data_IF_708417616539
#
_entry.id   IF_708417616539
#
_cell.length_a   1.000
_cell.length_b   1.000
_cell.length_c   1.000
_cell.angle_alpha   90.00
_cell.angle_beta   90.00
_cell.angle_gamma   90.00
#
_symmetry.space_group_name_H-M   'P 1'
#
loop_
_entity.id
_entity.type
_entity.pdbx_description
1 polymer ?
#
# COMPACT_ATOMS: atom_id res chain seq x y z
N UNK A 1 -23.55 7.12 71.97
CA UNK A 1 -22.35 6.70 71.15
C UNK A 1 -22.54 6.06 69.90
N UNK A 2 -23.61 5.08 69.63
CA UNK A 2 -23.51 4.14 68.57
C UNK A 2 -24.11 4.69 67.37
N UNK A 3 -24.77 5.46 67.20
CA UNK A 3 -25.71 5.78 66.40
C UNK A 3 -24.80 6.66 64.71
N UNK A 4 -23.97 6.86 65.63
CA UNK A 4 -22.92 8.07 64.67
C UNK A 4 -21.72 6.90 63.34
N UNK A 5 -21.48 6.03 64.21
CA UNK A 5 -20.59 5.19 63.64
C UNK A 5 -21.45 4.34 62.34
N UNK A 6 -22.72 4.16 62.62
CA UNK A 6 -23.37 3.08 61.58
C UNK A 6 -23.80 4.34 60.21
N UNK A 7 -24.12 5.35 60.72
CA UNK A 7 -24.77 6.58 59.79
C UNK A 7 -23.16 6.43 58.72
N UNK A 8 -22.23 7.00 59.40
CA UNK A 8 -20.53 7.61 58.29
C UNK A 8 -20.13 5.97 57.80
N UNK A 9 -20.36 4.83 58.36
CA UNK A 9 -20.18 3.40 57.19
C UNK A 9 -20.90 3.71 56.31
N UNK A 10 -22.51 3.65 56.59
CA UNK A 10 -23.59 3.54 56.03
C UNK A 10 -23.36 4.38 54.58
N UNK A 11 -22.61 5.97 54.88
CA UNK A 11 -22.27 6.68 53.62
C UNK A 11 -21.23 6.21 52.93
N UNK A 12 -20.36 5.59 53.32
CA UNK A 12 -18.59 5.75 52.93
C UNK A 12 -19.18 4.24 52.05
N UNK A 13 -20.10 3.00 52.25
CA UNK A 13 -20.96 1.93 51.52
C UNK A 13 -21.43 2.37 50.69
N UNK A 14 -22.47 3.34 50.35
CA UNK A 14 -23.13 4.16 49.31
C UNK A 14 -22.06 4.79 48.34
N UNK A 15 -21.18 5.85 48.88
CA UNK A 15 -20.21 6.68 47.71
C UNK A 15 -19.27 5.09 47.09
N UNK A 16 -19.04 3.93 47.77
CA UNK A 16 -18.22 3.39 47.10
C UNK A 16 -19.06 2.71 46.03
N UNK A 17 -20.20 1.92 46.22
CA UNK A 17 -21.55 1.73 45.65
C UNK A 17 -21.83 2.57 44.15
N UNK A 18 -21.46 3.54 44.38
CA UNK A 18 -21.67 4.95 43.31
C UNK A 18 -20.72 5.26 42.40
N UNK A 19 -19.54 4.96 42.49
CA UNK A 19 -18.15 5.09 42.39
C UNK A 19 -17.81 3.63 41.57
N UNK A 20 -18.48 2.75 42.34
CA UNK A 20 -18.50 1.48 41.30
C UNK A 20 -19.27 1.45 40.38
N UNK A 21 -20.21 1.52 40.27
CA UNK A 21 -21.53 1.83 39.28
C UNK A 21 -20.82 2.79 38.52
N UNK A 22 -20.38 4.10 38.45
CA UNK A 22 -19.68 5.03 37.67
C UNK A 22 -18.69 4.51 36.88
N UNK A 23 -17.83 3.54 37.81
CA UNK A 23 -16.32 2.83 37.08
C UNK A 23 -17.02 1.58 35.98
N UNK A 24 -18.08 1.21 36.06
CA UNK A 24 -18.45 -0.08 35.42
C UNK A 24 -19.22 0.67 33.94
N UNK A 25 -20.09 1.72 34.39
CA UNK A 25 -20.63 2.29 33.41
C UNK A 25 -19.65 2.90 32.07
N UNK A 26 -18.61 3.44 32.69
CA UNK A 26 -17.53 4.16 32.21
C UNK A 26 -16.91 2.92 31.61
N UNK A 27 -16.67 1.66 32.04
CA UNK A 27 -16.05 0.94 31.56
C UNK A 27 -16.87 -0.08 30.48
N UNK A 28 -18.11 0.10 30.61
CA UNK A 28 -19.15 -0.36 29.91
C UNK A 28 -19.38 0.82 28.66
N UNK A 29 -19.08 2.13 28.75
CA UNK A 29 -19.52 2.86 28.17
C UNK A 29 -18.23 2.75 26.94
N UNK A 30 -16.87 2.46 27.67
CA UNK A 30 -15.77 2.87 26.79
C UNK A 30 -16.12 1.35 25.88
N UNK A 31 -16.42 0.29 26.51
CA UNK A 31 -16.60 -1.00 25.43
C UNK A 31 -17.34 -1.51 24.91
N UNK A 32 -18.53 -0.21 25.14
CA UNK A 32 -19.89 -0.11 24.08
C UNK A 32 -19.52 0.98 23.16
N UNK A 33 -18.55 1.70 23.01
CA UNK A 33 -17.77 3.21 21.97
C UNK A 33 -16.40 2.25 21.24
N UNK A 34 -15.91 0.91 21.71
CA UNK A 34 -15.12 1.00 20.23
C UNK A 34 -16.23 0.29 19.11
N UNK A 35 -16.40 1.29 18.62
CA UNK A 35 -16.64 1.61 17.21
C UNK A 35 -16.57 0.51 15.82
N UNK A 36 -16.98 -0.24 16.56
CA UNK A 36 -16.82 -1.49 15.41
C UNK A 36 -16.26 -0.98 13.77
N UNK A 37 -15.56 -1.62 13.63
CA UNK A 37 -14.49 -1.43 12.11
C UNK A 37 -15.40 -1.78 10.80
N UNK A 38 -16.08 -0.71 9.62
CA UNK A 38 -16.72 -1.26 8.68
C UNK A 38 -15.28 -2.30 7.90
N UNK A 39 -16.04 -2.61 6.53
CA UNK A 39 -15.18 -2.84 5.70
C UNK A 39 -14.51 -1.63 4.84
N UNK A 40 -15.32 -0.79 4.70
CA UNK A 40 -15.28 0.54 4.10
C UNK A 40 -14.12 1.33 5.26
N UNK A 41 -14.03 1.38 6.07
CA UNK A 41 -12.71 2.07 7.03
C UNK A 41 -12.00 0.88 6.73
N UNK A 42 -12.14 0.09 7.16
CA UNK A 42 -10.45 -1.40 6.56
C UNK A 42 -10.02 -0.58 5.64
N UNK A 43 -10.53 -0.74 3.85
CA UNK A 43 -9.62 -0.42 3.55
C UNK A 43 -9.17 1.49 3.53
N UNK A 44 -10.07 2.22 3.76
CA UNK A 44 -9.48 3.20 3.76
C UNK A 44 -7.78 3.01 4.90
N UNK A 45 -7.99 2.31 6.00
CA UNK A 45 -7.11 2.21 6.72
C UNK A 45 -5.60 1.63 5.62
N UNK A 46 -6.02 0.43 5.10
CA UNK A 46 -4.72 -0.68 4.22
C UNK A 46 -4.35 0.65 3.03
N UNK A 47 -5.44 1.66 2.49
CA UNK A 47 -5.06 2.60 1.43
C UNK A 47 -3.88 3.31 1.90
N UNK A 48 -4.10 3.98 3.35
CA UNK A 48 -2.56 4.25 4.35
C UNK A 48 -1.00 4.06 4.28
N UNK A 49 -1.31 2.89 3.70
CA UNK A 49 -0.23 1.48 4.05
C UNK A 49 0.41 1.36 2.56
N UNK A 50 -0.97 0.78 1.29
CA UNK A 50 -0.47 -0.13 0.71
C UNK A 50 -1.99 0.73 -0.57
N UNK A 51 -1.51 2.57 -0.83
CA UNK A 51 -2.09 2.83 -1.68
C UNK A 51 -2.73 2.01 -3.44
N UNK A 52 -4.00 1.72 -3.15
CA UNK A 52 -4.79 0.84 -4.70
C UNK A 52 -4.38 1.72 -5.50
N UNK A 53 -4.46 2.99 -5.29
CA UNK A 53 -4.25 3.88 -6.55
C UNK A 53 -2.71 4.01 -7.83
N UNK A 54 -1.77 3.12 -6.93
CA UNK A 54 -0.24 2.53 -7.57
C UNK A 54 -0.17 1.47 -8.25
N UNK A 55 -1.73 0.76 -8.14
CA UNK A 55 -1.91 -0.42 -9.15
C UNK A 55 -1.74 0.59 -10.73
N UNK A 56 -1.92 -0.94 -11.32
CA UNK A 56 -1.45 -1.13 -12.86
C UNK A 56 -2.92 -0.74 -13.51
N UNK A 57 -2.99 0.02 -14.58
CA UNK A 57 -4.29 0.47 -14.94
C UNK A 57 -5.12 -0.56 -15.40
N UNK A 58 -4.29 -2.00 -15.97
CA UNK A 58 -5.55 -2.99 -16.68
C UNK A 58 -5.77 -4.16 -15.14
N UNK A 59 -5.10 -3.50 -14.08
CA UNK A 59 -5.44 -4.39 -12.92
C UNK A 59 -6.82 -3.75 -12.47
N UNK A 60 -7.18 -5.21 -11.27
CA UNK A 60 -8.86 -5.09 -10.68
C UNK A 60 -8.35 -5.05 -9.47
N UNK A 61 -8.03 -4.38 -8.53
CA UNK A 61 -7.96 -4.35 -6.66
C UNK A 61 -8.60 -3.31 -6.40
N UNK A 62 -8.91 -3.83 -4.67
CA UNK A 62 -9.90 -2.96 -3.55
C UNK A 62 -10.88 -3.72 -3.83
N UNK A 63 -11.89 -3.46 -3.45
CA UNK A 63 -13.10 -4.70 -2.79
C UNK A 63 -13.37 -5.21 -4.31
N UNK A 64 -13.39 -6.13 -5.02
CA UNK A 64 -14.30 -6.82 -5.67
C UNK A 64 -15.95 -7.36 -5.11
N UNK A 65 -16.27 -7.98 -4.16
CA UNK A 65 -17.68 -8.24 -4.08
C UNK A 65 -17.74 -8.14 -2.03
N UNK A 66 -18.78 -7.81 -1.95
CA UNK A 66 -19.54 -7.75 -0.64
C UNK A 66 -20.27 -6.51 -0.23
N UNK A 67 -20.60 -6.07 0.65
CA UNK A 67 -21.10 -4.94 1.42
C UNK A 67 -20.19 -3.94 1.97
N UNK A 68 -19.32 -3.12 2.02
CA UNK A 68 -18.37 -1.88 2.22
C UNK A 68 -19.17 -1.12 4.08
N UNK A 69 -20.05 -1.12 4.16
CA UNK A 69 -21.06 -1.21 5.21
C UNK A 69 -20.94 -1.54 5.88
N UNK A 70 -20.51 -3.11 5.89
CA UNK A 70 -20.63 -4.18 7.14
C UNK A 70 -19.61 -4.16 7.77
N UNK A 71 -19.78 -4.60 9.10
CA UNK A 71 -18.98 -4.70 10.44
C UNK A 71 -17.99 -5.83 9.61
N UNK A 72 -16.96 -5.85 10.27
CA UNK A 72 -15.78 -6.67 9.79
C UNK A 72 -16.06 -7.98 11.64
N UNK A 73 -15.87 -8.93 11.12
CA UNK A 73 -16.06 -9.61 12.59
C UNK A 73 -14.53 -10.39 12.53
N UNK A 74 -13.87 -11.17 11.29
CA UNK A 74 -12.36 -11.33 10.92
C UNK A 74 -11.66 -11.42 9.51
N UNK A 75 -10.42 -11.50 9.24
CA UNK A 75 -9.92 -11.47 7.95
C UNK A 75 -8.93 -12.38 8.22
N UNK A 76 -9.25 -13.09 7.04
CA UNK A 76 -8.45 -14.17 6.23
C UNK A 76 -7.65 -13.48 5.46
N UNK A 77 -6.32 -13.48 5.34
CA UNK A 77 -5.63 -13.25 4.57
C UNK A 77 -4.97 -14.95 3.65
N UNK A 78 -5.36 -14.87 2.24
CA UNK A 78 -4.73 -15.69 0.71
C UNK A 78 -3.87 -15.15 -0.26
N UNK A 79 -3.31 -16.08 -0.71
CA UNK A 79 -2.52 -15.51 -2.09
C UNK A 79 -3.69 -15.38 -3.08
N UNK A 80 -5.01 -16.54 -3.51
CA UNK A 80 -6.02 -16.79 -3.73
C UNK A 80 -6.99 -17.12 -3.60
N UNK A 81 -8.27 -16.12 -3.80
CA UNK A 81 -9.57 -16.41 -3.06
C UNK A 81 -10.58 -17.29 -3.69
N UNK A 82 -10.01 -18.86 -3.55
CA UNK A 82 -10.68 -19.53 -4.27
C UNK A 82 -11.84 -20.41 -3.25
N UNK A 83 -12.81 -20.79 -3.84
CA UNK A 83 -13.96 -21.55 -3.33
C UNK A 83 -13.85 -22.36 -2.08
N UNK A 84 -12.48 -22.73 -1.80
CA UNK A 84 -12.16 -23.52 -1.07
C UNK A 84 -11.51 -22.68 0.41
N UNK A 85 -10.91 -21.71 0.15
CA UNK A 85 -10.21 -20.79 0.95
C UNK A 85 -12.15 -19.71 1.36
N UNK A 86 -12.61 -19.66 0.31
CA UNK A 86 -14.38 -18.67 0.98
C UNK A 86 -14.60 -19.98 1.97
N UNK A 87 -14.42 -20.67 2.02
CA UNK A 87 -15.07 -22.26 3.01
C UNK A 87 -14.40 -22.00 4.23
N UNK A 88 -12.97 -22.08 3.85
CA UNK A 88 -12.07 -21.63 5.54
C UNK A 88 -12.59 -20.89 5.76
N UNK A 89 -12.61 -19.03 5.31
CA UNK A 89 -13.36 -18.04 6.20
C UNK A 89 -14.90 -18.22 6.43
N UNK A 90 -15.36 -18.74 6.45
CA UNK A 90 -16.92 -19.18 7.18
C UNK A 90 -16.52 -20.08 8.23
N UNK A 91 -15.18 -21.22 8.33
CA UNK A 91 -15.39 -21.98 8.99
C UNK A 91 -14.61 -21.02 10.28
N UNK A 92 -13.61 -19.94 9.93
CA UNK A 92 -12.76 -19.39 10.47
C UNK A 92 -13.62 -17.82 10.97
N UNK A 93 -14.96 -17.54 10.47
CA UNK A 93 -16.10 -16.76 11.40
C UNK A 93 -15.13 -15.27 10.97
N UNK A 94 -14.52 -15.55 9.85
CA UNK A 94 -13.97 -14.41 9.06
C UNK A 94 -15.19 -13.81 7.96
N UNK A 95 -15.81 -12.68 7.66
CA UNK A 95 -16.42 -12.14 6.77
C UNK A 95 -15.81 -11.35 5.61
N UNK A 96 -14.10 -10.97 5.95
CA UNK A 96 -13.27 -10.26 4.56
C UNK A 96 -12.29 -11.49 4.36
N UNK A 97 -11.91 -11.57 3.09
CA UNK A 97 -10.62 -11.89 2.54
C UNK A 97 -9.81 -11.13 2.00
N UNK A 98 -8.20 -11.06 2.68
CA UNK A 98 -8.14 -10.47 2.00
C UNK A 98 -7.14 -10.80 1.13
N UNK A 99 -7.14 -11.01 -0.06
CA UNK A 99 -6.17 -11.56 -1.25
C UNK A 99 -5.25 -10.91 -1.94
N UNK A 100 -4.26 -11.37 -2.25
CA UNK A 100 -3.30 -11.04 -3.43
C UNK A 100 -3.79 -11.02 -4.52
N UNK A 101 -3.59 -11.99 -5.20
CA UNK A 101 -4.79 -11.67 -6.50
C UNK A 101 -5.98 -11.42 -6.64
N UNK A 102 -6.37 -10.70 -7.59
CA UNK A 102 -7.55 -10.25 -7.60
C UNK A 102 -8.70 -11.55 -8.39
N UNK A 103 -9.75 -12.16 -7.50
CA UNK A 103 -10.37 -13.25 -8.14
C UNK A 103 -11.28 -13.21 -9.72
N UNK A 104 -11.58 -11.87 -9.55
CA UNK A 104 -12.49 -10.89 -10.52
C UNK A 104 -11.33 -9.92 -11.42
N UNK A 105 -10.66 -10.72 -12.18
CA UNK A 105 -9.72 -10.01 -13.26
C UNK A 105 -10.34 -9.20 -14.16
N UNK A 106 -11.13 -9.81 -14.89
CA UNK A 106 -11.87 -8.96 -15.99
C UNK A 106 -13.00 -9.38 -15.39
N UNK A 107 -14.10 -8.03 -15.79
CA UNK A 107 -15.43 -8.27 -15.58
C UNK A 107 -16.59 -9.40 -15.37
N UNK A 108 -17.10 -10.06 -14.98
CA UNK A 108 -17.86 -10.94 -15.17
C UNK A 108 -19.18 -11.01 -15.72
N UNK A 109 -19.88 -11.16 -16.67
CA UNK A 109 -21.31 -11.35 -17.52
C UNK A 109 -22.31 -12.07 -16.69
N UNK A 110 -21.83 -13.09 -15.74
CA UNK A 110 -22.81 -13.47 -14.71
C UNK A 110 -22.05 -14.79 -13.99
N UNK A 111 -23.04 -14.52 -13.08
CA UNK A 111 -22.66 -15.22 -11.83
C UNK A 111 -23.85 -16.24 -11.88
N UNK A 112 -23.25 -17.44 -12.08
CA UNK A 112 -24.01 -18.88 -11.94
C UNK A 112 -23.28 -20.74 -11.81
N UNK A 113 -21.74 -20.02 -10.84
CA UNK A 113 -21.24 -21.10 -10.56
C UNK A 113 -20.31 -21.82 -11.52
N UNK A 114 -19.96 -21.15 -13.00
CA UNK A 114 -20.11 -22.53 -14.16
C UNK A 114 -18.37 -22.51 -14.08
N UNK A 115 -17.45 -21.81 -13.76
CA UNK A 115 -16.27 -21.86 -13.17
C UNK A 115 -15.70 -21.17 -12.09
N UNK A 116 -14.60 -21.72 -11.63
CA UNK A 116 -13.95 -21.25 -10.74
C UNK A 116 -13.92 -20.09 -10.02
N UNK A 117 -13.78 -19.04 -10.90
CA UNK A 117 -14.06 -17.66 -10.10
C UNK A 117 -15.85 -17.27 -9.86
N UNK A 118 -16.50 -17.56 -10.87
CA UNK A 118 -18.15 -17.56 -10.20
C UNK A 118 -18.74 -18.31 -9.08
N UNK A 119 -17.78 -19.51 -9.11
CA UNK A 119 -18.25 -20.56 -7.47
C UNK A 119 -17.71 -19.83 -6.56
N UNK A 120 -16.58 -19.02 -6.37
CA UNK A 120 -15.63 -18.48 -5.41
C UNK A 120 -16.82 -17.32 -4.70
N UNK A 121 -17.10 -16.04 -5.86
CA UNK A 121 -17.77 -14.86 -5.78
C UNK A 121 -19.13 -15.52 -5.48
N UNK A 122 -19.88 -16.84 -5.99
CA UNK A 122 -20.72 -16.80 -5.48
C UNK A 122 -21.38 -17.46 -3.93
N UNK A 123 -20.22 -18.24 -3.94
CA UNK A 123 -20.08 -18.22 -2.75
C UNK A 123 -19.65 -17.37 -1.00
N UNK A 124 -19.12 -16.59 -1.91
CA UNK A 124 -18.61 -15.50 -0.77
C UNK A 124 -20.46 -14.39 -0.50
N UNK A 125 -20.77 -14.61 -1.59
CA UNK A 125 -21.97 -13.73 -1.47
C UNK A 125 -23.07 -14.13 -0.99
N UNK A 126 -23.20 -15.72 -1.13
CA UNK A 126 -24.18 -16.50 -0.23
C UNK A 126 -23.86 -16.63 1.12
N UNK A 127 -22.66 -16.52 1.68
CA UNK A 127 -21.94 -16.34 2.80
C UNK A 127 -21.92 -15.00 3.66
N UNK A 128 -21.86 -13.94 2.66
CA UNK A 128 -21.82 -12.47 2.76
C UNK A 128 -20.56 -11.87 3.26
N UNK A 129 -19.51 -12.88 3.15
CA UNK A 129 -18.07 -12.31 2.59
C UNK A 129 -18.01 -11.33 2.04
N UNK A 130 -16.81 -10.42 2.27
CA UNK A 130 -16.21 -9.35 1.31
C UNK A 130 -14.71 -9.82 0.74
N UNK A 131 -14.23 -9.82 -0.16
CA UNK A 131 -12.90 -9.82 -0.89
C UNK A 131 -12.72 -8.85 -1.39
N UNK A 132 -11.41 -8.39 -0.98
CA UNK A 132 -10.34 -7.69 -1.47
C UNK A 132 -9.39 -7.99 -1.66
N UNK A 133 -8.87 -7.38 -2.91
CA UNK A 133 -7.51 -7.67 -3.39
C UNK A 133 -6.45 -6.90 -3.55
N UNK A 134 -5.08 -6.87 -3.67
CA UNK A 134 -4.17 -5.78 -3.36
C UNK A 134 -3.38 -5.98 -4.82
N UNK A 135 -2.96 -6.83 -4.87
CA UNK A 135 -1.99 -7.20 -6.37
C UNK A 135 -1.17 -6.53 -7.06
N UNK A 136 -1.06 -5.43 -7.84
CA UNK A 136 -0.42 -5.18 -8.55
C UNK A 136 -0.15 -3.36 -7.72
N UNK A 137 -1.16 -2.99 -6.96
CA UNK A 137 -0.83 -2.46 -6.00
C UNK A 137 -0.01 -2.45 -4.77
N UNK A 138 0.31 -4.07 -4.45
CA UNK A 138 1.25 -4.41 -3.48
C UNK A 138 2.25 -4.53 -4.03
N UNK A 139 2.56 -4.74 -5.70
CA UNK A 139 3.98 -5.00 -6.28
C UNK A 139 4.54 -3.78 -6.80
N UNK A 140 4.01 -2.56 -6.99
CA UNK A 140 4.55 -0.93 -6.87
C UNK A 140 4.82 -1.04 -5.81
N UNK A 141 4.98 -0.98 -4.57
CA UNK A 141 4.68 -0.55 -3.51
C UNK A 141 6.21 -0.71 -2.95
N UNK A 142 7.16 0.17 -2.66
CA UNK A 142 8.48 -0.07 -2.09
C UNK A 142 8.99 -0.97 -1.54
N UNK A 143 8.02 -1.22 -0.38
CA UNK A 143 8.33 -2.53 0.82
C UNK A 143 6.96 -3.84 0.38
N UNK A 144 6.71 -3.66 -0.74
CA UNK A 144 5.74 -4.79 -1.23
C UNK A 144 6.56 -6.19 -1.61
N UNK A 145 6.30 -6.53 -2.02
CA UNK A 145 6.32 -7.87 -2.99
C UNK A 145 8.11 -8.36 -2.92
N UNK A 146 8.14 -7.14 -3.96
CA UNK A 146 9.59 -7.42 -4.33
C UNK A 146 10.79 -6.60 -3.45
N UNK A 147 10.63 -6.11 -2.39
CA UNK A 147 10.99 -5.69 -1.32
C UNK A 147 11.28 -6.92 -0.59
N UNK A 148 10.22 -7.76 -0.22
CA UNK A 148 10.33 -9.26 0.53
C UNK A 148 10.96 -9.75 0.00
N UNK A 149 11.33 -10.45 -1.44
CA UNK A 149 11.85 -11.20 -2.10
C UNK A 149 13.08 -10.75 -1.99
N UNK A 150 13.75 -9.66 -1.85
CA UNK A 150 15.19 -9.27 -1.78
C UNK A 150 15.39 -9.08 -0.33
N UNK A 151 15.03 -8.86 0.30
CA UNK A 151 14.61 -9.54 1.94
C UNK A 151 15.16 -10.91 2.19
N UNK A 152 14.67 -11.68 1.78
CA UNK A 152 14.79 -13.23 1.70
C UNK A 152 16.12 -13.45 1.11
N UNK A 153 16.62 -12.92 0.00
CA UNK A 153 18.07 -13.28 -0.70
C UNK A 153 18.56 -12.14 0.39
N UNK A 154 18.64 -11.75 1.03
CA UNK A 154 19.70 -10.40 1.90
C UNK A 154 20.43 -10.01 0.88
N UNK A 155 19.78 -9.01 -0.03
CA UNK A 155 20.30 -8.15 -0.72
C UNK A 155 19.87 -6.62 -0.15
N UNK A 156 21.11 -5.80 -0.81
CA UNK A 156 21.39 -4.64 -0.11
C UNK A 156 21.18 -3.20 -1.10
N UNK A 157 21.48 -2.34 -0.69
CA UNK A 157 21.27 -0.83 -2.00
C UNK A 157 20.28 -1.33 -2.34
N UNK A 158 18.98 -1.47 -1.98
CA UNK A 158 17.91 -1.89 -3.38
C UNK A 158 17.52 -0.60 -3.82
N UNK A 159 17.00 -0.91 -5.20
CA UNK A 159 15.93 0.25 -6.04
C UNK A 159 15.51 -0.83 -6.48
N UNK A 160 13.97 0.37 -7.35
CA UNK A 160 13.20 0.09 -7.82
C UNK A 160 13.47 -0.64 -9.55
N UNK A 161 13.21 -1.73 -9.81
CA UNK A 161 14.13 -2.29 -11.01
C UNK A 161 13.13 -1.34 -12.07
N UNK A 162 12.03 -1.41 -12.75
CA UNK A 162 11.03 -0.48 -13.16
C UNK A 162 10.10 1.03 -12.56
N UNK A 163 10.94 1.67 -12.58
CA UNK A 163 10.19 3.26 -11.82
C UNK A 163 9.04 3.69 -12.38
N UNK A 164 8.22 3.79 -11.55
CA UNK A 164 6.82 4.74 -12.33
C UNK A 164 6.76 6.10 -12.86
N UNK A 165 6.65 6.00 -13.78
CA UNK A 165 6.90 7.39 -15.13
C UNK A 165 5.26 8.18 -14.44
N UNK A 166 5.53 9.16 -14.97
CA UNK A 166 4.49 9.86 -14.94
C UNK A 166 3.46 10.49 -13.97
N UNK A 167 3.85 9.69 -12.91
CA UNK A 167 3.01 9.89 -11.50
C UNK A 167 3.30 10.86 -10.45
N UNK A 168 4.26 11.92 -11.11
CA UNK A 168 4.42 12.82 -10.05
C UNK A 168 4.41 14.35 -10.51
N UNK A 169 4.11 15.03 -9.54
CA UNK A 169 3.13 16.42 -9.88
C UNK A 169 3.70 17.32 -8.70
N UNK A 170 4.09 18.64 -9.64
CA UNK A 170 4.69 19.69 -8.31
C UNK A 170 3.47 20.36 -8.29
N UNK A 171 3.35 21.08 -7.25
CA UNK A 171 2.43 22.32 -6.65
C UNK A 171 3.11 23.59 -6.51
N UNK A 172 3.09 24.37 -7.31
CA UNK A 172 3.47 26.12 -6.62
C UNK A 172 2.14 26.96 -5.92
N UNK A 173 2.47 27.76 -5.25
CA UNK A 173 1.15 27.96 -4.17
C UNK A 173 1.85 29.74 -3.42
N UNK A 174 1.02 30.60 -3.46
CA UNK A 174 1.88 31.66 -3.19
C UNK A 174 1.22 32.44 -1.98
N UNK A 175 1.55 32.43 -0.92
CA UNK A 175 1.28 32.39 0.69
C UNK A 175 1.73 33.46 1.30
N UNK A 176 0.97 34.46 2.07
CA UNK A 176 1.20 35.75 2.69
C UNK A 176 2.36 35.32 4.03
N UNK A 177 3.39 35.81 4.01
CA UNK A 177 4.44 35.46 4.99
C UNK A 177 4.43 34.49 6.71
N UNK A 178 2.82 35.59 7.03
CA UNK A 178 2.54 35.02 8.41
C UNK A 178 1.58 33.37 8.70
N UNK A 179 1.57 33.06 7.15
CA UNK A 179 0.90 31.89 7.05
C UNK A 179 1.58 30.82 5.81
N UNK A 180 2.51 31.03 5.82
CA UNK A 180 3.37 29.83 5.25
C UNK A 180 3.77 28.91 5.79
N UNK A 181 3.98 29.03 7.34
CA UNK A 181 4.28 27.65 7.55
C UNK A 181 2.88 26.62 8.16
N UNK A 182 1.68 27.88 8.24
CA UNK A 182 0.27 26.93 8.35
C UNK A 182 0.35 26.28 7.03
N UNK A 183 0.41 26.85 6.21
CA UNK A 183 0.43 26.47 4.43
C UNK A 183 1.17 25.03 4.43
N UNK A 184 1.84 25.24 4.49
CA UNK A 184 3.15 24.05 4.78
C UNK A 184 2.60 22.70 5.29
N UNK A 185 2.69 23.00 7.04
CA UNK A 185 1.78 21.99 7.35
C UNK A 185 1.57 21.48 7.08
N UNK A 186 0.12 21.77 6.30
CA UNK A 186 -1.54 21.19 6.26
C UNK A 186 -0.99 20.62 4.47
N UNK A 187 0.30 21.34 3.59
CA UNK A 187 0.51 20.25 2.39
C UNK A 187 0.99 19.16 2.90
N UNK A 188 1.97 18.98 3.92
CA UNK A 188 2.96 17.75 4.27
C UNK A 188 1.73 16.55 4.47
N UNK A 189 1.13 17.18 6.16
CA UNK A 189 0.14 16.26 6.72
C UNK A 189 -0.69 15.89 5.51
N UNK A 190 -0.96 16.37 4.10
CA UNK A 190 -2.12 15.68 2.94
C UNK A 190 -0.84 14.36 2.10
N UNK A 191 0.33 14.63 2.60
CA UNK A 191 1.55 13.84 1.64
C UNK A 191 1.97 14.32 0.79
N UNK A 192 2.53 15.73 0.55
CA UNK A 192 3.29 16.79 -0.28
C UNK A 192 4.65 16.14 0.29
N UNK A 193 5.23 16.26 -0.45
CA UNK A 193 6.76 16.91 0.15
C UNK A 193 7.51 15.01 0.78
N UNK A 194 7.19 14.44 -0.31
CA UNK A 194 7.87 13.26 0.07
C UNK A 194 8.76 12.69 -0.94
N UNK A 195 10.29 12.70 -0.81
CA UNK A 195 11.31 12.56 -1.74
C UNK A 195 12.10 11.49 -0.97
N UNK A 196 11.81 10.40 -2.02
CA UNK A 196 13.03 9.39 -1.11
C UNK A 196 12.74 8.65 0.33
N UNK A 197 13.77 9.06 1.14
CA UNK A 197 13.67 8.48 2.84
C UNK A 197 13.47 9.84 3.11
N UNK A 198 13.03 11.23 2.33
CA UNK A 198 12.70 12.32 3.34
C UNK A 198 11.07 13.06 3.19
N UNK A 199 11.17 13.15 4.73
CA UNK A 199 9.59 13.97 4.24
C UNK A 199 9.67 15.57 4.33
N UNK A 200 8.60 16.30 4.78
CA UNK A 200 8.41 17.48 4.55
C UNK A 200 9.60 18.42 3.57
N UNK A 201 9.85 17.87 2.46
CA UNK A 201 10.65 18.36 1.34
C UNK A 201 9.67 19.21 0.54
N UNK A 202 10.06 20.98 0.71
CA UNK A 202 9.70 21.86 0.14
C UNK A 202 10.55 22.73 0.04
N UNK A 203 10.45 23.88 -1.08
CA UNK A 203 11.40 24.87 -1.89
C UNK A 203 10.81 26.39 -1.39
N UNK A 204 11.25 27.34 -0.76
CA UNK A 204 10.01 28.27 -0.28
C UNK A 204 11.46 29.56 -1.18
N UNK A 205 10.74 31.03 -1.61
CA UNK A 205 11.07 31.89 -1.83
C UNK A 205 10.29 32.82 -0.99
N UNK A 206 10.88 34.21 -1.18
CA UNK A 206 9.88 35.37 -0.86
C UNK A 206 9.91 36.11 -2.17
N UNK A 207 8.87 36.78 -2.34
CA UNK A 207 8.50 37.58 -3.05
C UNK A 207 7.10 38.77 -2.67
N UNK A 208 6.67 39.88 -3.76
CA UNK A 208 5.72 40.76 -3.85
C UNK A 208 4.61 39.87 -4.52
N UNK A 209 3.22 39.58 -4.14
CA UNK A 209 2.50 39.25 -4.91
C UNK A 209 1.57 40.64 -5.12
N UNK A 210 1.37 40.89 -6.40
CA UNK A 210 0.16 42.04 -6.37
C UNK A 210 -1.47 41.42 -7.09
N UNK A 211 -2.40 42.06 -6.46
CA UNK A 211 -4.27 41.50 -6.41
C UNK A 211 -4.80 43.09 -6.47
N UNK A 212 -5.82 43.01 -7.41
CA UNK A 212 -6.79 44.17 -6.36
C UNK A 212 -7.99 43.48 -6.69
N UNK A 213 -8.87 43.92 -5.43
CA UNK A 213 -10.19 43.24 -5.50
C UNK A 213 -11.33 43.78 -6.37
N UNK A 214 -12.11 43.34 -6.72
CA UNK A 214 -13.57 44.09 -7.40
C UNK A 214 -14.41 43.56 -6.74
N UNK A 215 -15.35 43.97 -7.26
CA UNK A 215 -17.08 43.73 -7.03
C UNK A 215 -17.54 41.88 -6.92
N UNK A 216 -17.74 41.54 -6.25
CA UNK A 216 -18.11 40.19 -5.95
C UNK A 216 -17.48 39.30 -5.08
N UNK A 217 -15.83 40.17 -4.80
CA UNK A 217 -15.05 39.30 -3.93
C UNK A 217 -15.44 40.23 -2.77
N UNK A 218 -15.05 39.02 -1.91
CA UNK A 218 -14.34 39.55 -0.11
C UNK A 218 -13.09 38.94 0.69
N UNK A 219 -12.43 39.96 0.15
CA UNK A 219 -10.49 40.19 0.15
C UNK A 219 -10.51 40.09 1.63
N UNK A 220 -9.67 38.68 1.91
CA UNK A 220 -8.88 38.84 2.92
C UNK A 220 -7.81 40.36 3.43
N UNK A 221 -7.19 40.51 2.80
CA UNK A 221 -6.68 41.61 2.28
C UNK A 221 -7.00 42.52 1.29
N UNK A 222 -6.92 44.38 1.68
CA UNK A 222 -7.04 45.29 0.84
C UNK A 222 -8.59 45.39 0.71
N UNK A 223 -8.68 46.68 -0.51
CA UNK A 223 -10.18 47.37 -0.32
C UNK A 223 -10.22 47.37 -2.25
N UNK A 224 -11.44 46.96 -2.67
CA UNK A 224 -12.22 46.74 -3.68
C UNK A 224 -11.98 48.31 -4.69
N UNK A 225 -11.18 47.63 -5.89
CA UNK A 225 -10.81 48.78 -6.56
C UNK A 225 -9.28 49.16 -6.22
N UNK A 226 -8.45 49.23 -5.39
CA UNK A 226 -7.56 49.49 -4.99
C UNK A 226 -6.46 48.16 -5.06
N UNK A 227 -5.75 48.41 -5.89
CA UNK A 227 -4.08 47.84 -6.17
C UNK A 227 -3.21 47.07 -4.71
N UNK A 228 -2.92 45.95 -4.34
CA UNK A 228 -2.53 46.02 -3.48
C UNK A 228 -1.60 44.94 -3.53
N UNK A 229 0.07 45.24 -2.58
CA UNK A 229 0.89 44.39 -2.37
C UNK A 229 1.13 44.25 -1.37
N UNK A 230 1.70 42.63 -1.79
CA UNK A 230 1.72 41.64 -0.32
C UNK A 230 2.92 40.98 -0.29
N UNK A 231 3.58 41.09 0.16
CA UNK A 231 4.91 40.01 0.76
C UNK A 231 4.16 38.45 0.93
N UNK A 232 4.52 37.58 -0.07
CA UNK A 232 4.43 36.24 -0.26
C UNK A 232 5.38 35.67 -0.20
N UNK A 233 5.37 34.21 0.44
CA UNK A 233 6.20 33.15 0.21
C UNK A 233 5.80 32.40 -1.13
N UNK A 234 6.36 32.05 -2.08
CA UNK A 234 6.12 31.11 -3.12
C UNK A 234 6.72 29.82 -2.36
N UNK A 235 5.73 28.79 -2.35
CA UNK A 235 5.91 27.26 -1.54
C UNK A 235 5.78 26.20 -2.89
N UNK A 236 6.78 25.49 -2.97
CA UNK A 236 7.29 24.20 -4.26
C UNK A 236 7.27 23.27 -3.92
N UNK A 237 6.36 22.28 -3.60
CA UNK A 237 5.99 20.93 -3.10
C UNK A 237 6.20 19.68 -4.17
N UNK A 238 6.71 18.52 -4.37
CA UNK A 238 6.08 17.36 -5.12
C UNK A 238 5.47 16.36 -4.30
N UNK A 239 4.39 15.53 -5.06
CA UNK A 239 4.25 14.82 -4.63
C UNK A 239 3.00 13.62 -5.89
N UNK A 240 2.68 12.16 -5.26
CA UNK A 240 2.17 11.54 -6.32
C UNK A 240 0.87 12.07 -6.77
N UNK A 241 0.90 11.71 -8.30
CA UNK A 241 -0.71 12.45 -8.73
C UNK A 241 -2.06 11.83 -8.11
N UNK A 242 -1.86 10.76 -7.48
CA UNK A 242 -3.06 10.17 -7.00
C UNK A 242 -3.58 11.11 -5.62
N UNK A 243 -2.81 11.78 -4.93
CA UNK A 243 -2.92 12.78 -3.90
C UNK A 243 -3.59 13.80 -4.68
N UNK A 244 -3.39 14.24 -5.22
CA UNK A 244 -4.07 15.81 -6.31
C UNK A 244 -4.90 16.54 -5.09
N UNK A 245 -6.03 15.85 -5.59
CA UNK A 245 -7.39 16.35 -5.00
C UNK A 245 -7.33 16.56 -3.13
N UNK A 246 -6.24 15.63 -2.64
CA UNK A 246 -6.66 15.40 -0.88
C UNK A 246 -5.25 16.86 -1.12
N UNK A 247 -4.37 16.91 -1.60
CA UNK A 247 -3.45 18.13 -1.47
C UNK A 247 -3.78 19.53 -1.69
N UNK A 248 -4.49 19.96 -2.50
CA UNK A 248 -5.06 20.95 -2.89
C UNK A 248 -6.40 21.37 -2.29
N UNK A 249 -7.19 20.47 -1.52
CA UNK A 249 -8.31 20.51 -0.96
C UNK A 249 -7.41 20.75 0.66
N UNK A 250 -6.25 20.52 1.24
CA UNK A 250 -5.32 20.86 2.07
C UNK A 250 -5.39 22.30 2.01
N UNK A 251 -4.49 22.21 1.24
CA UNK A 251 -3.79 23.58 0.82
C UNK A 251 -4.92 24.98 0.96
N UNK A 252 -6.23 24.89 0.47
CA UNK A 252 -7.16 25.78 0.17
C UNK A 252 -7.71 25.90 1.62
N UNK A 253 -7.98 24.93 2.59
CA UNK A 253 -8.70 24.93 3.93
C UNK A 253 -7.37 26.00 4.44
N UNK A 254 -6.19 26.27 4.41
CA UNK A 254 -5.34 26.22 5.09
C UNK A 254 -4.54 27.45 4.46
N UNK A 255 -5.11 27.75 3.43
CA UNK A 255 -4.57 29.14 3.06
C UNK A 255 -6.07 30.65 3.39
N UNK A 256 -5.00 31.93 3.66
CA UNK A 256 -5.95 32.69 4.26
C UNK A 256 -7.03 33.44 2.82
N UNK A 257 -6.45 33.35 1.59
CA UNK A 257 -7.45 34.01 0.44
C UNK A 257 -8.60 33.32 0.13
N UNK A 258 -9.64 33.34 -0.08
CA UNK A 258 -10.99 32.89 -0.63
C UNK A 258 -10.38 32.15 -1.97
N UNK A 259 -9.84 33.15 -3.00
CA UNK A 259 -9.03 32.42 -4.20
C UNK A 259 -7.86 32.27 -4.11
N UNK A 260 -7.42 31.31 -3.84
CA UNK A 260 -5.85 30.75 -3.97
C UNK A 260 -5.35 30.96 -5.61
N UNK A 261 -3.93 31.19 -5.56
CA UNK A 261 -3.01 31.13 -7.10
C UNK A 261 -2.17 30.03 -6.19
N UNK A 262 -2.81 29.06 -7.48
CA UNK A 262 -1.16 28.00 -7.76
C UNK A 262 -1.31 27.31 -9.12
N UNK A 263 -0.28 26.54 -9.05
CA UNK A 263 -0.25 26.10 -9.96
C UNK A 263 0.28 24.74 -10.18
N UNK A 264 0.05 24.17 -10.90
CA UNK A 264 0.47 22.64 -10.97
C UNK A 264 0.92 21.88 -11.92
N UNK A 265 2.38 20.94 -12.29
CA UNK A 265 3.21 20.89 -13.05
C UNK A 265 3.01 19.43 -13.21
N UNK A 266 3.12 18.66 -14.22
CA UNK A 266 3.45 17.06 -14.27
C UNK A 266 4.94 17.47 -14.58
N UNK A 267 5.97 16.31 -13.61
CA UNK A 267 7.40 16.43 -13.88
C UNK A 267 7.70 14.95 -14.55
N UNK A 268 9.02 15.18 -15.14
CA UNK A 268 9.49 13.98 -15.85
C UNK A 268 10.26 13.11 -14.96
N UNK A 269 10.48 13.59 -13.49
CA UNK A 269 10.97 12.39 -12.67
C UNK A 269 10.28 11.33 -12.30
N UNK A 270 11.49 10.06 -12.80
CA UNK A 270 11.09 8.83 -12.40
C UNK A 270 10.44 8.81 -10.80
N UNK A 271 9.56 8.16 -9.97
CA UNK A 271 9.10 7.80 -9.06
C UNK A 271 10.12 6.29 -8.11
N UNK A 272 11.10 7.34 -7.61
CA UNK A 272 11.55 5.81 -7.37
C UNK A 272 11.51 5.02 -5.83
N UNK A 273 10.70 5.18 -5.70
CA UNK A 273 9.74 4.26 -4.61
C UNK A 273 8.36 3.81 -4.99
N UNK A 274 7.85 3.77 -5.76
CA UNK A 274 6.85 3.29 -6.61
C UNK A 274 7.22 2.51 -8.12
N UNK A 275 7.35 1.55 -8.64
CA UNK A 275 7.30 0.74 -9.59
C UNK A 275 7.53 -0.98 -9.77
N UNK A 276 7.72 -1.55 -10.44
CA UNK A 276 7.82 -2.53 -10.40
C UNK A 276 9.14 -3.55 -10.90
N UNK A 277 9.35 -4.33 -9.72
CA UNK A 277 10.06 -5.47 -9.10
C UNK A 277 11.25 -4.09 -8.27
N UNK A 278 12.40 -5.14 -8.13
CA UNK A 278 13.48 -4.69 -7.38
C UNK A 278 14.99 -4.88 -7.92
N UNK A 279 16.28 -4.55 -7.49
CA UNK A 279 17.59 -5.23 -7.80
C UNK A 279 18.28 -4.67 -6.60
N UNK A 280 19.23 -5.69 -5.99
CA UNK A 280 20.48 -4.99 -4.92
C UNK A 280 21.17 -5.80 -5.20
N UNK A 281 22.37 -5.62 -4.23
CA UNK A 281 23.75 -6.73 -4.37
C UNK A 281 23.71 -7.53 -3.14
N UNK A 282 23.92 -9.05 -3.33
CA UNK A 282 24.32 -9.92 -2.54
C UNK A 282 25.49 -9.38 -1.18
N UNK A 283 25.77 -9.73 -0.43
CA UNK A 283 26.52 -8.98 0.47
C UNK A 283 28.25 -9.97 -0.06
N UNK A 284 27.82 -10.90 -0.51
CA UNK A 284 29.29 -11.60 -1.45
C UNK A 284 28.61 -11.87 -2.68
N UNK A 285 29.82 -11.96 -3.80
CA UNK A 285 29.42 -12.49 -5.00
C UNK A 285 29.51 -14.44 -4.84
N UNK A 286 28.71 -14.61 -5.67
CA UNK A 286 28.91 -16.36 -5.41
C UNK A 286 28.61 -16.85 -7.09
N UNK A 287 29.37 -18.25 -7.42
CA UNK A 287 29.29 -18.77 -8.44
C UNK A 287 27.95 -19.13 -8.93
N UNK A 288 27.84 -18.79 -9.96
CA UNK A 288 26.02 -18.83 -10.67
C UNK A 288 25.79 -20.31 -10.07
N UNK A 289 26.14 -21.40 -10.16
CA UNK A 289 25.35 -22.52 -9.82
C UNK A 289 25.21 -22.62 -8.36
N UNK A 290 26.03 -21.99 -7.26
CA UNK A 290 25.95 -21.78 -6.12
C UNK A 290 25.04 -21.03 -5.85
N UNK A 291 24.75 -19.63 -6.88
CA UNK A 291 23.48 -19.04 -6.44
C UNK A 291 22.17 -19.50 -7.01
N UNK A 292 22.34 -20.33 -8.15
CA UNK A 292 20.78 -21.46 -8.23
C UNK A 292 20.85 -21.84 -6.83
N UNK A 293 21.72 -22.73 -6.06
CA UNK A 293 21.30 -23.93 -5.02
C UNK A 293 20.56 -22.65 -4.30
N UNK A 294 21.47 -21.62 -3.47
CA UNK A 294 21.22 -20.94 -2.46
C UNK A 294 19.72 -20.03 -2.99
N UNK A 295 19.19 -19.66 -3.88
CA UNK A 295 17.79 -19.32 -4.47
C UNK A 295 16.84 -20.39 -4.17
N UNK A 296 17.40 -21.68 -4.48
CA UNK A 296 16.41 -23.04 -4.27
C UNK A 296 15.98 -23.15 -3.13
N UNK A 297 17.29 -23.24 -2.32
CA UNK A 297 16.93 -23.53 -1.07
C UNK A 297 15.89 -22.31 -0.10
N UNK A 298 16.13 -21.08 -0.40
CA UNK A 298 15.64 -19.77 0.08
C UNK A 298 14.17 -20.06 0.10
N UNK A 299 14.07 -20.20 -1.43
CA UNK A 299 12.29 -20.53 -2.25
C UNK A 299 11.98 -21.71 -1.95
N UNK A 300 12.10 -22.48 -1.06
CA UNK A 300 12.12 -24.43 -1.06
C UNK A 300 11.86 -24.81 -2.22
N UNK A 301 12.26 -24.60 -3.80
CA UNK A 301 11.85 -24.69 -4.72
C UNK A 301 12.20 -25.81 -5.59
N UNK A 302 11.55 -26.37 -6.01
CA UNK A 302 11.99 -27.94 -6.50
C UNK A 302 12.83 -28.18 -8.06
N UNK A 303 12.60 -27.25 -8.43
CA UNK A 303 13.28 -26.63 -10.24
C UNK A 303 13.08 -25.43 -10.42
N UNK A 304 14.37 -24.78 -10.99
CA UNK A 304 14.31 -23.30 -11.63
C UNK A 304 14.71 -23.63 -13.17
N UNK A 305 14.03 -23.17 -14.01
CA UNK A 305 14.39 -23.06 -15.66
C UNK A 305 15.23 -21.88 -15.56
N UNK A 306 16.21 -21.99 -16.29
CA UNK A 306 17.28 -20.80 -16.29
C UNK A 306 17.68 -20.78 -17.94
N UNK A 307 18.50 -19.70 -18.23
CA UNK A 307 19.24 -19.60 -19.05
C UNK A 307 20.41 -20.24 -19.05
N UNK A 308 21.22 -20.03 -20.43
CA UNK A 308 22.79 -20.68 -20.69
C UNK A 308 22.96 -20.02 -19.55
N UNK A 309 24.41 -20.23 -18.91
CA UNK A 309 25.60 -19.74 -17.77
C UNK A 309 26.20 -18.40 -18.53
N UNK A 310 26.54 -17.59 -18.01
CA UNK A 310 27.17 -16.74 -18.39
C UNK A 310 29.24 -16.90 -18.52
N UNK A 311 29.44 -17.73 -17.21
CA UNK A 311 30.56 -17.71 -16.97
C UNK A 311 31.23 -16.31 -15.81
N UNK A 312 30.01 -16.04 -15.34
CA UNK A 312 30.63 -14.84 -14.53
C UNK A 312 30.01 -15.14 -12.90
N UNK A 313 30.65 -14.41 -12.12
CA UNK A 313 30.25 -14.47 -10.84
C UNK A 313 28.87 -13.42 -10.79
N UNK A 314 27.37 -13.69 -9.76
CA UNK A 314 26.71 -13.16 -9.31
C UNK A 314 26.96 -12.62 -8.06
N UNK A 315 26.94 -11.09 -8.21
CA UNK A 315 26.58 -10.23 -7.60
C UNK A 315 25.42 -9.47 -7.44
N UNK A 316 24.84 -8.54 -8.39
CA UNK A 316 23.87 -7.66 -8.86
C UNK A 316 22.72 -8.53 -9.04
N UNK A 317 21.12 -8.74 -8.62
CA UNK A 317 20.58 -9.45 -8.34
C UNK A 317 19.07 -8.72 -8.76
N UNK A 318 18.49 -8.65 -10.09
CA UNK A 318 17.20 -8.01 -10.14
C UNK A 318 15.88 -8.83 -9.91
N UNK A 319 14.97 -8.78 -9.20
CA UNK A 319 13.63 -9.78 -9.06
C UNK A 319 12.42 -8.98 -9.39
N UNK A 320 11.02 -9.75 -9.71
CA UNK A 320 10.06 -9.60 -10.04
C UNK A 320 9.53 -10.51 -9.82
N UNK A 321 8.43 -10.63 -8.67
CA UNK A 321 7.62 -11.60 -8.38
C UNK A 321 6.38 -11.56 -9.80
N UNK A 322 6.04 -12.82 -9.64
CA UNK A 322 4.71 -13.64 -10.52
C UNK A 322 5.39 -13.28 -11.98
N UNK A 323 4.65 -12.82 -13.03
CA UNK A 323 5.23 -12.82 -14.63
C UNK A 323 5.81 -11.40 -14.61
N UNK A 324 7.03 -11.63 -14.83
CA UNK A 324 8.11 -10.89 -15.14
C UNK A 324 9.19 -10.87 -16.35
N UNK A 325 8.73 -11.18 -17.68
CA UNK A 325 9.84 -10.99 -18.74
C UNK A 325 9.53 -9.96 -19.17
N UNK A 326 8.49 -8.95 -18.88
CA UNK A 326 8.85 -7.06 -19.11
C UNK A 326 10.15 -6.60 -18.69
N UNK A 327 10.90 -7.01 -17.41
CA UNK A 327 11.52 -6.52 -16.86
C UNK A 327 13.50 -7.04 -17.32
N UNK A 328 13.05 -8.32 -17.79
CA UNK A 328 14.48 -8.39 -18.81
C UNK A 328 15.45 -7.10 -19.18
N UNK A 329 14.79 -6.15 -19.72
CA UNK A 329 15.28 -5.44 -20.58
C UNK A 329 15.83 -4.15 -19.56
N UNK A 330 15.16 -4.04 -18.60
CA UNK A 330 15.39 -3.18 -17.57
C UNK A 330 16.42 -3.67 -16.63
N UNK A 331 16.68 -5.25 -15.96
CA UNK A 331 17.42 -5.57 -15.36
C UNK A 331 18.98 -5.99 -16.38
N UNK A 332 18.71 -6.09 -17.41
CA UNK A 332 20.04 -5.96 -18.20
C UNK A 332 20.85 -4.68 -18.60
N UNK A 333 19.41 -3.32 -18.24
CA UNK A 333 20.16 -1.89 -18.37
C UNK A 333 20.83 -1.34 -17.36
N UNK A 334 20.37 -2.12 -15.74
CA UNK A 334 20.98 -1.73 -14.36
C UNK A 334 22.06 -2.24 -13.90
N UNK A 335 22.95 -3.73 -15.69
CA UNK A 335 23.89 -4.35 -15.51
C UNK A 335 23.78 -5.26 -14.30
N UNK A 336 22.33 -5.89 -14.22
CA UNK A 336 22.19 -6.89 -12.97
C UNK A 336 22.97 -8.51 -13.49
N UNK A 337 23.89 -9.23 -12.72
CA UNK A 337 24.33 -10.38 -13.07
C UNK A 337 23.14 -11.88 -13.18
N UNK A 338 21.95 -11.71 -12.57
CA UNK A 338 20.91 -12.26 -12.16
C UNK A 338 19.45 -11.73 -12.06
N UNK A 339 18.55 -12.59 -12.59
CA UNK A 339 17.19 -11.83 -12.74
C UNK A 339 16.32 -13.11 -12.47
N UNK A 340 15.41 -13.26 -11.12
CA UNK A 340 14.66 -14.09 -10.48
C UNK A 340 13.01 -13.81 -10.93
N UNK A 341 11.98 -14.36 -11.90
CA UNK A 341 10.85 -14.11 -12.03
C UNK A 341 10.42 -15.26 -12.65
N UNK A 342 8.93 -15.34 -13.24
CA UNK A 342 8.14 -16.17 -13.20
C UNK A 342 7.89 -16.17 -14.59
N UNK A 343 6.91 -17.27 -14.99
CA UNK A 343 6.45 -17.28 -16.44
C UNK A 343 6.84 -17.00 -17.76
N UNK A 344 8.29 -17.00 -17.83
CA UNK A 344 8.88 -16.58 -18.77
C UNK A 344 8.70 -17.86 -19.64
N UNK A 345 8.60 -17.72 -20.64
CA UNK A 345 8.10 -18.40 -22.30
C UNK A 345 9.80 -18.43 -23.09
N UNK A 346 9.38 -19.41 -23.77
CA UNK A 346 10.89 -20.32 -24.41
C UNK A 346 11.82 -18.81 -25.33
N UNK A 347 11.31 -18.09 -25.52
CA UNK A 347 12.25 -16.97 -26.53
C UNK A 347 12.50 -16.03 -25.43
N UNK A 348 11.97 -15.71 -24.50
CA UNK A 348 12.36 -15.01 -23.18
C UNK A 348 14.04 -15.11 -22.83
N UNK A 349 14.18 -16.59 -23.13
CA UNK A 349 15.40 -17.26 -22.30
C UNK A 349 16.42 -16.81 -23.45
N UNK A 350 16.49 -16.25 -24.76
CA UNK A 350 17.46 -15.67 -25.75
C UNK A 350 17.68 -14.44 -25.15
N UNK A 351 16.94 -13.82 -24.89
CA UNK A 351 16.88 -12.05 -24.28
C UNK A 351 18.51 -11.91 -23.61
N UNK A 352 18.85 -13.36 -22.62
CA UNK A 352 19.78 -13.18 -21.76
C UNK A 352 20.98 -13.00 -22.38
N UNK A 353 21.03 -12.91 -23.84
CA UNK A 353 22.50 -12.95 -24.88
C UNK A 353 23.86 -13.10 -23.97
N UNK A 354 23.89 -14.15 -22.88
CA UNK A 354 25.27 -14.82 -22.24
C UNK A 354 25.33 -12.97 -21.68
N UNK A 355 24.60 -12.70 -21.24
CA UNK A 355 24.68 -11.53 -20.50
C UNK A 355 24.45 -11.32 -19.03
N UNK A 356 23.24 -12.28 -18.81
CA UNK A 356 22.43 -12.14 -17.57
C UNK A 356 21.91 -13.67 -17.11
N UNK A 357 22.30 -13.75 -16.06
CA UNK A 357 21.68 -15.39 -15.62
C UNK A 357 19.94 -14.87 -15.45
N UNK A 358 18.89 -15.82 -16.37
CA UNK A 358 17.82 -15.16 -16.33
C UNK A 358 17.58 -16.78 -15.42
N UNK A 359 16.41 -16.64 -14.43
CA UNK A 359 15.62 -17.37 -13.57
C UNK A 359 14.16 -17.65 -13.32
N UNK A 360 13.76 -18.13 -14.18
CA UNK A 360 12.44 -18.43 -13.66
C UNK A 360 11.71 -19.58 -12.77
N UNK A 361 11.62 -19.26 -11.61
CA UNK A 361 11.21 -19.60 -10.24
C UNK A 361 10.05 -20.20 -9.83
N UNK A 362 9.06 -20.08 -10.84
CA UNK A 362 7.85 -19.97 -10.68
C UNK A 362 6.81 -19.31 -10.06
N UNK A 363 5.42 -18.89 -10.46
CA UNK A 363 4.58 -18.02 -10.17
C UNK A 363 3.88 -17.57 -8.79
N UNK A 364 3.79 -19.03 -8.41
CA UNK A 364 3.24 -18.58 -6.52
C UNK A 364 4.89 -19.01 -5.84
N UNK A 365 5.55 -19.34 -6.18
CA UNK A 365 6.79 -19.50 -5.57
C UNK A 365 7.61 -18.57 -5.19
N UNK A 366 7.31 -17.78 -6.46
CA UNK A 366 7.98 -16.22 -6.34
C UNK A 366 7.52 -15.17 -5.24
N UNK A 367 6.13 -15.33 -5.10
CA UNK A 367 4.94 -14.94 -4.18
C UNK A 367 4.56 -15.66 -2.98
N UNK A 368 5.28 -16.41 -2.95
CA UNK A 368 4.63 -16.98 -1.79
C UNK A 368 4.73 -16.52 0.02
N UNK A 369 5.85 -15.31 -0.12
CA UNK A 369 5.88 -14.30 1.03
C UNK A 369 4.39 -13.54 1.26
N UNK A 370 3.62 -13.23 0.06
CA UNK A 370 3.05 -12.15 0.60
C UNK A 370 2.05 -12.25 1.33
N UNK A 371 1.78 -13.71 2.08
CA UNK A 371 0.62 -13.83 2.98
C UNK A 371 1.22 -13.61 4.22
N UNK A 372 2.37 -14.26 4.61
CA UNK A 372 3.00 -13.86 5.52
C UNK A 372 3.40 -12.25 6.18
N UNK A 373 3.62 -11.52 4.63
CA UNK A 373 4.04 -9.74 5.34
C UNK A 373 2.76 -9.23 5.23
N UNK A 374 1.31 -9.68 4.59
CA UNK A 374 0.65 -9.09 5.01
C UNK A 374 -0.22 -9.09 6.27
N UNK A 375 -0.10 -10.68 6.54
CA UNK A 375 -0.20 -10.92 8.17
C UNK A 375 0.56 -9.98 9.22
N UNK A 376 1.79 -9.90 8.75
CA UNK A 376 3.02 -8.98 9.57
C UNK A 376 2.01 -7.65 9.87
N UNK A 377 2.17 -6.80 8.63
CA UNK A 377 1.39 -5.49 8.39
C UNK A 377 0.20 -5.24 9.30
N UNK A 378 -0.91 -6.21 8.96
CA UNK A 378 -1.95 -6.12 9.90
C UNK A 378 -2.43 -6.69 11.15
N UNK A 379 -1.32 -7.37 11.23
CA UNK A 379 -1.86 -7.90 12.76
C UNK A 379 -1.22 -6.92 13.92
N UNK A 380 -0.06 -5.95 13.55
CA UNK A 380 0.42 -5.02 13.63
C UNK A 380 -0.30 -3.86 13.78
N UNK A 381 -1.51 -3.51 13.23
CA UNK A 381 -2.43 -2.43 12.49
C UNK A 381 -3.68 -2.33 13.34
N UNK A 382 -3.96 -3.89 13.06
CA UNK A 382 -5.54 -3.79 13.56
C UNK A 382 -5.27 -4.97 14.67
N UNK A 383 -5.88 -4.35 15.51
CA UNK A 383 -5.94 -5.45 17.20
C UNK A 383 -7.68 -5.92 17.53
N UNK A 384 -8.41 -5.15 16.88
CA UNK A 384 -9.71 -5.02 17.59
C UNK A 384 -10.71 -6.16 16.77
N UNK A 385 -10.07 -6.69 15.95
CA UNK A 385 -10.20 -8.15 15.12
C UNK A 385 -9.28 -9.13 14.91
N UNK A 386 -9.67 -10.50 14.96
CA UNK A 386 -8.99 -11.58 14.29
C UNK A 386 -8.43 -11.51 12.98
N UNK A 387 -7.42 -11.22 12.45
CA UNK A 387 -6.49 -11.41 11.25
C UNK A 387 -5.48 -13.04 11.30
N UNK A 388 -5.97 -13.79 10.21
CA UNK A 388 -5.26 -14.81 10.19
C UNK A 388 -4.70 -15.30 8.55
N UNK A 389 -4.15 -16.10 8.74
CA UNK A 389 -3.78 -16.84 7.28
C UNK A 389 -4.22 -17.80 6.76
N UNK A 390 -4.43 -18.03 5.39
CA UNK A 390 -5.17 -19.08 5.00
C UNK A 390 -4.22 -20.48 5.28
N UNK A 391 -4.44 -21.74 5.44
CA UNK A 391 -3.80 -23.04 5.25
C UNK A 391 -4.02 -23.53 4.02
N UNK A 392 -4.78 -23.03 3.02
CA UNK A 392 -4.92 -23.94 1.86
C UNK A 392 -4.09 -23.75 1.34
N UNK A 393 -2.94 -24.38 0.38
CA UNK A 393 -2.01 -24.00 -0.31
C UNK A 393 -3.12 -23.79 -2.02
N UNK A 394 -2.99 -22.70 -2.33
CA UNK A 394 -3.91 -22.63 -4.15
C UNK A 394 -3.10 -22.83 -5.24
N UNK A 395 -1.65 -22.84 -5.04
CA UNK A 395 -0.77 -23.31 -6.27
C UNK A 395 -0.78 -23.91 -7.04
N UNK A 396 -1.48 -23.87 -8.24
CA UNK A 396 -2.40 -24.80 -9.27
C UNK A 396 -1.11 -25.91 -10.12
N UNK A 397 -0.04 -25.51 -9.43
CA UNK A 397 1.32 -25.71 -10.68
C UNK A 397 1.80 -27.46 -9.98
N UNK A 398 2.09 -28.31 -10.40
CA UNK A 398 2.56 -29.34 -9.99
C UNK A 398 3.70 -29.90 -10.46
N UNK A 399 5.23 -29.83 -9.77
CA UNK A 399 6.02 -30.31 -10.56
C UNK A 399 6.11 -32.34 -10.45
N UNK A 400 6.11 -32.71 -11.51
CA UNK A 400 6.49 -34.25 -11.32
C UNK A 400 7.99 -34.58 -11.93
N UNK A 401 8.54 -34.97 -10.80
CA UNK A 401 10.08 -34.71 -10.85
C UNK A 401 11.04 -36.80 -10.99
#
# INVERSE_FOLDING_TARGET
>A
GCSCICIFIFHHIINYNHLYEYLIINILKHILFIKKMTIKHFITEIEKIIPLAQAEDFDNVGLLCGNPEREITNVLICHDALESVVEEAVQKNANVILTFHPIIFSGLKSITGKNYVEKAVLKAIENKIAIIALHTALDNHYFGVNHRICRELGLDQLKILIPKKENLLQLITYVPVDYAEQVKKALFEAGAGNIGFYDECSFSISGEGTFRPIDGSNPFLGKKGTTEKVNEIQISVIFEKFKKNQIISAMKFAHPYEEVAYQIYAIENENQYSGLGMFGELPEEMEEKEFLNFVKEKFDLKIIRHSGFTGKKIKKVAVLGGSGASGIKNALQNQCDAYLTADMKYHDFFTAENRILLCDIGHFESEQFVVQQLYEILSEKFTTFAVSKSSINTNPVNYFL
#
